data_IF_805627128355
#
_entry.id   IF_805627128355
#
_cell.length_a   1.000
_cell.length_b   1.000
_cell.length_c   1.000
_cell.angle_alpha   90.00
_cell.angle_beta   90.00
_cell.angle_gamma   90.00
#
_symmetry.space_group_name_H-M   'P 1'
#
loop_
_entity.id
_entity.type
_entity.pdbx_description
1 polymer ?
#
# COMPACT_ATOMS: atom_id res chain seq x y z
N UNK A 1 -27.83 -5.01 -4.44
CA UNK A 1 -27.35 -4.85 -3.38
C UNK A 1 -25.29 -4.21 -3.22
N UNK A 2 -25.39 -3.30 -2.77
CA UNK A 2 -24.45 -2.52 -2.78
C UNK A 2 -22.91 -3.80 -2.19
N UNK A 3 -21.67 -3.58 -2.95
CA UNK A 3 -20.50 -4.27 -2.41
C UNK A 3 -19.95 -3.65 -1.54
N UNK A 4 -19.35 -4.07 -0.58
CA UNK A 4 -18.86 -3.41 0.60
C UNK A 4 -17.08 -3.73 0.32
N UNK A 5 -16.27 -2.68 0.20
CA UNK A 5 -15.04 -2.81 -0.11
C UNK A 5 -13.90 -2.08 1.15
N UNK A 6 -12.93 -2.25 1.52
CA UNK A 6 -12.15 -1.21 2.26
C UNK A 6 -10.86 -1.55 1.78
N UNK A 7 -10.01 -0.53 2.23
CA UNK A 7 -8.59 -0.12 1.83
C UNK A 7 -8.01 -0.30 3.26
N UNK A 8 -6.96 -0.70 3.24
CA UNK A 8 -5.91 -1.02 4.11
C UNK A 8 -4.47 -0.31 4.23
N UNK A 9 -3.84 0.76 4.40
CA UNK A 9 -2.65 1.20 3.93
C UNK A 9 -1.89 1.22 5.35
N UNK A 10 -0.91 1.05 4.82
CA UNK A 10 0.22 0.76 6.09
C UNK A 10 1.77 1.12 5.63
N UNK A 11 2.24 1.96 6.50
CA UNK A 11 4.19 1.87 6.62
C UNK A 11 4.94 1.26 7.41
N UNK A 12 5.87 0.81 6.76
CA UNK A 12 6.52 -0.27 7.61
C UNK A 12 8.05 -0.26 7.54
N UNK A 13 8.67 0.28 8.33
CA UNK A 13 10.13 0.30 8.21
C UNK A 13 11.05 -1.46 7.94
N UNK A 14 11.91 -1.35 7.02
CA UNK A 14 12.20 -2.26 6.25
C UNK A 14 13.86 -2.19 6.45
N UNK A 15 14.93 -3.17 6.93
CA UNK A 15 16.30 -2.85 6.66
C UNK A 15 17.08 -4.21 5.95
N UNK A 16 17.65 -3.63 5.11
CA UNK A 16 18.32 -4.63 4.19
C UNK A 16 19.92 -4.42 4.75
N UNK A 17 20.86 -5.26 4.41
CA UNK A 17 22.38 -5.13 4.24
C UNK A 17 22.70 -4.98 3.00
N UNK A 18 23.69 -3.70 2.66
CA UNK A 18 24.25 -3.38 1.77
C UNK A 18 25.98 -3.71 1.51
N UNK A 19 25.79 -5.14 0.35
CA UNK A 19 26.98 -5.83 0.94
C UNK A 19 28.14 -4.71 0.10
N UNK A 20 27.92 -4.07 -0.59
CA UNK A 20 28.93 -2.65 -1.74
C UNK A 20 29.45 -2.15 -0.52
N UNK A 21 28.57 -1.30 0.44
CA UNK A 21 29.25 -0.37 1.34
C UNK A 21 29.08 -1.29 2.84
N UNK A 22 28.85 -2.07 3.01
CA UNK A 22 28.60 -2.94 4.00
C UNK A 22 27.93 -2.74 5.19
N UNK A 23 26.77 -1.58 4.99
CA UNK A 23 26.22 -0.95 6.07
C UNK A 23 24.96 -1.88 5.60
N UNK A 24 24.18 -1.53 7.12
CA UNK A 24 22.41 -1.50 6.71
C UNK A 24 22.01 -0.38 6.65
N UNK A 25 20.97 -0.39 5.95
CA UNK A 25 19.97 0.92 5.42
C UNK A 25 19.18 0.38 5.38
N UNK A 26 18.34 1.64 5.88
CA UNK A 26 16.60 1.63 6.17
C UNK A 26 15.99 1.61 4.92
N UNK A 27 14.86 1.27 5.00
CA UNK A 27 14.33 1.88 3.52
C UNK A 27 12.76 1.67 4.41
N UNK A 28 11.86 2.52 3.39
CA UNK A 28 10.22 2.57 3.93
C UNK A 28 9.67 1.68 2.92
N UNK A 29 8.82 1.06 3.49
CA UNK A 29 7.83 -0.05 2.10
C UNK A 29 6.36 0.40 2.32
N UNK A 30 5.70 1.27 1.79
CA UNK A 30 4.12 1.02 1.68
C UNK A 30 3.54 0.23 0.77
N UNK A 31 2.15 -0.47 1.89
CA UNK A 31 1.65 -1.69 1.51
C UNK A 31 0.15 -0.81 1.09
N UNK A 32 -0.94 -1.07 0.19
CA UNK A 32 -1.97 -0.53 0.37
C UNK A 32 -2.51 -1.57 -0.16
N UNK A 33 -3.64 -2.42 0.23
CA UNK A 33 -4.38 -3.66 -0.09
C UNK A 33 -5.68 -3.22 -0.39
N UNK A 34 -6.70 -3.33 -1.55
CA UNK A 34 -7.85 -3.58 -1.40
C UNK A 34 -8.46 -4.76 -1.39
N UNK A 35 -9.44 -4.48 -0.92
CA UNK A 35 -9.99 -5.46 -0.19
C UNK A 35 -12.05 -5.31 -0.60
N UNK A 36 -12.34 -6.64 -0.65
CA UNK A 36 -14.16 -6.54 -0.84
C UNK A 36 -14.92 -7.56 -0.51
N UNK A 37 -15.89 -7.18 0.26
CA UNK A 37 -16.38 -8.23 1.15
C UNK A 37 -17.33 -9.44 0.39
N UNK A 38 -17.36 -10.55 0.31
CA UNK A 38 -17.75 -11.42 -0.17
C UNK A 38 -18.99 -12.68 1.03
N UNK A 39 -19.76 -12.23 1.12
CA UNK A 39 -20.44 -13.14 2.54
C UNK A 39 -19.86 -12.66 3.62
N UNK A 40 -18.99 -13.91 4.42
CA UNK A 40 -18.90 -13.66 5.61
C UNK A 40 -17.23 -12.81 5.52
N UNK A 41 -16.32 -13.21 4.11
CA UNK A 41 -15.26 -12.78 4.17
C UNK A 41 -14.85 -11.97 3.29
N UNK A 42 -13.54 -11.32 3.83
CA UNK A 42 -12.86 -10.22 2.97
C UNK A 42 -11.61 -10.94 2.07
N UNK A 43 -12.07 -10.40 0.82
CA UNK A 43 -10.88 -11.15 -0.18
C UNK A 43 -10.10 -10.07 -0.56
N UNK A 44 -9.04 -10.06 -0.45
CA UNK A 44 -8.06 -9.29 -1.23
C UNK A 44 -7.89 -9.09 -2.76
N UNK A 45 -8.05 -7.97 -3.45
CA UNK A 45 -8.53 -7.77 -4.94
C UNK A 45 -7.62 -7.17 -5.22
N UNK A 46 -7.06 -6.55 -4.55
CA UNK A 46 -5.74 -5.07 -5.29
C UNK A 46 -4.98 -5.17 -3.82
N UNK A 47 -3.74 -4.86 -4.60
CA UNK A 47 -2.36 -4.92 -3.80
C UNK A 47 -1.65 -3.87 -4.11
N UNK A 48 -1.12 -2.90 -3.61
CA UNK A 48 0.32 -2.19 -4.40
C UNK A 48 1.17 -1.87 -3.03
N UNK A 49 2.37 -1.63 -3.67
CA UNK A 49 3.52 -2.05 -3.13
C UNK A 49 4.68 -1.04 -3.64
N UNK A 50 5.06 -0.16 -2.50
CA UNK A 50 6.24 0.77 -3.09
C UNK A 50 7.44 1.00 -1.94
N UNK A 51 8.47 0.79 -2.40
CA UNK A 51 9.73 1.68 -1.45
C UNK A 51 9.93 3.08 -1.88
N UNK A 52 10.36 3.26 -0.60
CA UNK A 52 11.16 4.98 -0.01
C UNK A 52 11.60 4.93 0.61
N UNK A 53 12.95 5.78 0.44
CA UNK A 53 14.06 6.53 1.25
C UNK A 53 13.57 6.71 2.50
N UNK A 54 12.22 8.02 2.20
CA UNK A 54 11.85 9.05 3.33
C UNK A 54 10.21 8.44 4.35
N UNK A 55 10.26 8.41 5.22
CA UNK A 55 8.91 7.35 5.86
C UNK A 55 7.87 8.93 5.44
N UNK A 56 8.03 9.96 5.55
CA UNK A 56 6.77 11.25 5.12
C UNK A 56 6.61 10.54 3.39
N UNK A 57 7.50 10.69 2.52
CA UNK A 57 7.31 10.15 0.94
C UNK A 57 6.23 8.50 1.05
N UNK A 58 6.77 7.78 1.70
CA UNK A 58 5.77 6.76 1.90
C UNK A 58 4.46 6.95 2.46
N UNK A 59 4.46 7.36 3.28
CA UNK A 59 2.87 8.15 4.10
C UNK A 59 2.12 8.72 3.13
N UNK A 60 2.48 9.45 2.26
CA UNK A 60 2.17 10.23 1.63
C UNK A 60 1.80 9.69 0.16
N UNK A 61 2.66 8.66 -0.09
CA UNK A 61 1.57 7.95 -1.45
C UNK A 61 0.92 7.10 -1.03
N UNK A 62 1.27 6.08 0.56
CA UNK A 62 -0.13 5.34 0.86
C UNK A 62 -1.41 5.79 1.06
N UNK A 63 -1.32 7.40 1.59
CA UNK A 63 -2.50 7.96 1.74
C UNK A 63 -3.18 8.71 0.64
N UNK A 64 -1.82 8.78 -0.54
CA UNK A 64 -3.22 9.03 -1.55
C UNK A 64 -3.73 8.09 -2.23
N UNK A 65 -2.97 6.79 -2.04
CA UNK A 65 -3.41 5.58 -3.07
C UNK A 65 -4.64 5.19 -2.61
N UNK A 66 -4.93 5.47 -1.37
CA UNK A 66 -5.95 4.87 -0.13
C UNK A 66 -6.97 6.06 -0.28
N UNK A 67 -7.08 7.08 -0.75
CA UNK A 67 -7.82 8.07 -0.47
C UNK A 67 -8.68 7.92 -2.35
N UNK A 68 -7.43 7.44 -3.14
CA UNK A 68 -7.76 7.48 -4.42
C UNK A 68 -8.68 6.14 -4.64
N UNK A 69 -8.36 4.55 -4.16
CA UNK A 69 -9.34 3.95 -4.09
C UNK A 69 -10.43 3.99 -3.21
N UNK A 70 -10.33 4.77 -2.58
CA UNK A 70 -12.21 4.85 -1.53
C UNK A 70 -12.58 6.28 -2.19
N UNK A 71 -12.55 6.90 -3.06
CA UNK A 71 -12.91 7.78 -4.09
C UNK A 71 -13.58 7.46 -4.91
N UNK A 72 -12.56 6.77 -5.88
CA UNK A 72 -13.25 6.22 -7.18
C UNK A 72 -13.07 4.55 -7.64
N UNK A 73 -13.37 3.94 -6.65
CA UNK A 73 -13.51 2.32 -6.36
C UNK A 73 -12.28 1.91 -7.25
N UNK A 74 -12.51 0.92 -6.38
CA UNK A 74 -10.70 -0.40 -6.70
C UNK A 74 -10.52 -0.66 -8.51
N UNK A 75 -11.37 -0.35 -9.32
CA UNK A 75 -11.19 -1.12 -10.37
C UNK A 75 -10.64 0.39 -11.05
N UNK A 76 -10.52 1.46 -11.00
CA UNK A 76 -9.91 2.46 -11.57
C UNK A 76 -8.82 2.29 -11.89
N UNK A 77 -8.13 2.19 -13.12
CA UNK A 77 -6.69 1.55 -13.41
C UNK A 77 -5.76 2.66 -14.01
N UNK A 78 -5.30 3.04 -12.40
CA UNK A 78 -4.25 4.41 -12.24
C UNK A 78 -2.81 4.03 -12.23
N UNK A 79 -2.10 4.28 -12.57
CA UNK A 79 -1.02 3.83 -12.53
C UNK A 79 -0.35 5.10 -11.36
N UNK A 80 0.49 4.56 -10.48
CA UNK A 80 0.71 5.22 -9.32
C UNK A 80 2.31 5.37 -9.31
#
# INVERSE_FOLDING_TARGET
MRQEYAVHAGVYEDTWYDYETHKRRKIWRADVRGKRKEGFAWLQIRRLRKRFESKEEAKEWAAQVEADWARNNFFALRKY
#
